data_IF_095085542866
#
_entry.id   IF_095085542866
#
_cell.length_a   1.000
_cell.length_b   1.000
_cell.length_c   1.000
_cell.angle_alpha   90.00
_cell.angle_beta   90.00
_cell.angle_gamma   90.00
#
_symmetry.space_group_name_H-M   'P 1'
#
loop_
_entity.id
_entity.type
_entity.pdbx_description
1 polymer ?
#
# COMPACT_ATOMS: atom_id res chain seq x y z
N UNK A 1 -28.31 -27.66 -35.48
CA UNK A 1 -28.11 -26.95 -35.61
C UNK A 1 -27.57 -26.75 -34.21
N UNK A 2 -26.42 -27.16 -33.60
CA UNK A 2 -25.93 -27.46 -32.20
C UNK A 2 -26.22 -25.60 -31.79
N UNK A 3 -26.64 -25.38 -30.56
CA UNK A 3 -26.34 -23.94 -29.64
C UNK A 3 -25.07 -23.54 -29.19
N UNK A 4 -23.90 -22.60 -28.81
CA UNK A 4 -23.63 -22.67 -28.40
C UNK A 4 -23.08 -22.97 -26.96
N UNK A 5 -22.45 -23.30 -26.38
CA UNK A 5 -22.56 -24.16 -24.90
C UNK A 5 -21.86 -22.57 -24.04
N UNK A 6 -22.26 -21.82 -23.13
CA UNK A 6 -21.95 -21.13 -22.26
C UNK A 6 -21.18 -21.36 -21.70
N UNK A 7 -19.86 -20.94 -21.74
CA UNK A 7 -18.67 -21.31 -20.35
C UNK A 7 -18.77 -20.49 -19.93
N UNK A 8 -19.51 -20.69 -18.35
CA UNK A 8 -19.13 -19.82 -17.21
C UNK A 8 -18.04 -19.98 -16.58
N UNK A 9 -17.48 -18.66 -16.40
CA UNK A 9 -15.54 -19.04 -15.89
C UNK A 9 -15.79 -19.25 -14.68
N UNK A 10 -15.76 -19.94 -13.98
CA UNK A 10 -15.69 -20.61 -12.49
C UNK A 10 -14.37 -19.56 -11.90
N UNK A 11 -14.01 -18.42 -11.27
CA UNK A 11 -13.08 -17.56 -10.87
C UNK A 11 -14.18 -16.45 -9.68
N UNK A 12 -14.33 -17.38 -8.65
CA UNK A 12 -14.53 -16.49 -8.27
C UNK A 12 -14.92 -16.56 -6.18
N UNK A 13 -15.32 -17.91 -6.28
CA UNK A 13 -15.73 -18.32 -4.99
C UNK A 13 -14.57 -18.37 -3.52
N UNK A 14 -13.49 -18.22 -3.83
CA UNK A 14 -12.52 -18.15 -2.71
C UNK A 14 -12.13 -16.54 -2.31
N UNK A 15 -12.10 -15.76 -3.33
CA UNK A 15 -11.79 -14.89 -3.22
C UNK A 15 -12.78 -13.95 -1.58
N UNK A 16 -14.01 -14.33 -1.75
CA UNK A 16 -14.50 -13.97 -0.72
C UNK A 16 -14.41 -14.35 0.69
N UNK A 17 -14.19 -16.02 0.81
CA UNK A 17 -13.94 -16.46 2.30
C UNK A 17 -12.62 -16.03 2.33
N UNK A 18 -11.56 -15.92 1.78
CA UNK A 18 -9.84 -15.73 2.20
C UNK A 18 -10.30 -14.12 2.91
N UNK A 19 -10.79 -13.15 1.91
CA UNK A 19 -10.83 -11.57 2.62
C UNK A 19 -12.01 -11.70 3.50
N UNK A 20 -13.19 -12.64 4.03
CA UNK A 20 -13.45 -12.60 5.75
C UNK A 20 -12.44 -12.94 6.09
N UNK A 21 -11.99 -14.00 5.83
CA UNK A 21 -10.66 -14.67 7.58
C UNK A 21 -10.08 -13.82 7.69
N UNK A 22 -9.43 -13.18 6.59
CA UNK A 22 -8.04 -11.63 6.55
C UNK A 22 -8.60 -10.48 7.06
N UNK A 23 -10.46 -10.45 7.23
CA UNK A 23 -10.59 -9.00 7.80
C UNK A 23 -10.54 -9.78 9.43
N UNK A 24 -10.76 -10.70 9.44
CA UNK A 24 -10.93 -11.42 11.02
C UNK A 24 -9.87 -11.64 11.90
N UNK A 25 -8.43 -11.51 10.99
CA UNK A 25 -7.26 -11.72 11.36
C UNK A 25 -6.80 -10.33 12.05
N UNK A 26 -7.00 -9.57 10.80
CA UNK A 26 -6.67 -7.69 11.34
C UNK A 26 -7.59 -6.89 12.34
N UNK A 27 -8.94 -7.25 12.57
CA UNK A 27 -9.70 -7.30 13.33
C UNK A 27 -9.09 -8.00 15.07
N UNK A 28 -9.01 -9.12 14.87
CA UNK A 28 -8.22 -9.88 15.87
C UNK A 28 -6.78 -9.19 16.52
N UNK A 29 -5.74 -8.08 15.70
CA UNK A 29 -4.94 -7.74 15.89
C UNK A 29 -4.86 -6.28 16.21
N UNK A 30 -5.61 -5.58 15.34
CA UNK A 30 -5.90 -3.89 16.20
C UNK A 30 -7.02 -3.54 16.30
N UNK A 31 -8.58 -4.31 16.85
CA UNK A 31 -9.13 -3.83 17.19
C UNK A 31 -10.45 -3.49 15.71
N UNK A 32 -11.56 -3.76 16.34
CA UNK A 32 -12.99 -3.28 15.63
C UNK A 32 -12.71 -1.44 15.37
N UNK A 33 -12.07 -1.13 15.17
CA UNK A 33 -11.71 0.66 14.78
C UNK A 33 -11.14 0.53 13.38
N UNK A 34 -11.65 1.61 12.53
CA UNK A 34 -11.21 2.28 11.40
C UNK A 34 -9.57 2.67 11.57
N UNK A 35 -8.52 1.79 11.04
CA UNK A 35 -7.33 2.59 11.11
C UNK A 35 -6.94 4.22 10.75
N UNK A 36 -7.72 5.03 10.40
CA UNK A 36 -7.69 6.05 10.02
C UNK A 36 -8.26 6.89 10.93
N UNK A 37 -9.72 7.13 10.71
CA UNK A 37 -10.90 8.05 11.64
C UNK A 37 -10.87 7.41 13.29
N UNK A 38 -10.34 6.24 13.34
CA UNK A 38 -10.77 5.82 14.66
C UNK A 38 -11.71 5.91 15.12
N UNK A 39 -12.96 5.79 13.89
CA UNK A 39 -14.32 5.32 14.37
C UNK A 39 -14.53 3.64 14.65
N UNK A 40 -15.57 3.36 15.38
CA UNK A 40 -15.93 1.80 15.48
C UNK A 40 -16.46 1.69 14.28
N UNK A 41 -15.86 -0.14 14.35
CA UNK A 41 -16.46 -0.63 13.08
C UNK A 41 -17.61 -1.70 14.01
N UNK A 42 -18.63 -2.43 13.02
CA UNK A 42 -19.38 -3.00 13.20
C UNK A 42 -18.96 -4.39 13.78
N UNK A 43 -19.53 -4.83 14.37
CA UNK A 43 -18.79 -6.46 14.97
C UNK A 43 -18.93 -7.46 14.18
N UNK A 44 -19.80 -7.64 13.07
CA UNK A 44 -19.69 -8.19 12.31
C UNK A 44 -18.97 -8.02 11.04
N UNK A 45 -18.08 -7.07 10.71
CA UNK A 45 -17.19 -6.40 9.83
C UNK A 45 -17.66 -6.24 8.42
N UNK A 46 -19.34 -6.13 8.44
CA UNK A 46 -19.93 -5.31 7.26
C UNK A 46 -19.50 -4.02 7.03
N UNK A 47 -19.22 -3.22 7.88
CA UNK A 47 -18.84 -1.50 7.22
C UNK A 47 -17.30 -1.67 6.95
N UNK A 48 -16.84 -3.07 7.28
CA UNK A 48 -15.16 -3.07 7.06
C UNK A 48 -14.61 -3.16 6.28
N UNK A 49 -13.52 -2.67 5.50
CA UNK A 49 -12.98 -2.99 4.42
C UNK A 49 -11.28 -3.17 4.58
N UNK A 50 -10.67 -3.91 3.60
CA UNK A 50 -9.53 -4.23 4.15
C UNK A 50 -8.93 -3.21 3.06
N UNK A 51 -7.63 -2.69 3.48
CA UNK A 51 -6.76 -1.30 2.87
C UNK A 51 -5.32 -1.95 2.65
N UNK A 52 -4.86 -1.57 1.91
CA UNK A 52 -3.51 -1.80 1.99
C UNK A 52 -2.61 -0.69 2.71
N UNK A 53 -1.85 -0.67 3.29
CA UNK A 53 -1.42 0.75 4.49
C UNK A 53 -0.33 1.19 3.30
N UNK A 54 0.69 0.39 3.11
CA UNK A 54 1.18 0.68 1.33
C UNK A 54 0.55 0.35 0.06
N UNK A 55 0.22 1.06 -0.61
CA UNK A 55 -0.31 1.12 -1.67
C UNK A 55 0.07 -0.09 -2.47
N UNK A 56 -1.11 -1.10 -3.24
CA UNK A 56 -0.47 -2.06 -4.22
C UNK A 56 0.38 -1.67 -5.43
N UNK A 57 0.20 -0.66 -5.71
CA UNK A 57 0.83 -0.61 -6.92
C UNK A 57 2.61 -0.43 -6.23
N UNK A 58 2.99 -0.18 -4.76
CA UNK A 58 3.84 0.11 -4.50
C UNK A 58 4.75 -1.21 -3.86
N UNK A 59 3.50 -1.97 -3.47
CA UNK A 59 4.03 -2.86 -2.57
C UNK A 59 2.90 -4.14 -3.22
N UNK A 60 3.48 -4.69 -3.75
CA UNK A 60 2.29 -6.11 -4.40
C UNK A 60 2.75 -7.49 -3.74
N UNK A 61 1.88 -7.12 -2.47
CA UNK A 61 1.91 -8.07 -1.83
C UNK A 61 0.71 -7.67 -0.52
N UNK A 62 -0.06 -9.34 -0.32
CA UNK A 62 -1.14 -9.17 0.44
C UNK A 62 -1.05 -10.03 1.98
N UNK A 63 0.12 -9.46 2.24
CA UNK A 63 0.73 -9.84 3.76
C UNK A 63 -0.27 -8.96 4.63
N UNK A 64 -0.60 -9.87 5.36
CA UNK A 64 -1.45 -8.99 7.06
C UNK A 64 -0.66 -8.08 7.70
N UNK A 65 0.37 -8.09 7.49
CA UNK A 65 1.01 -7.20 8.09
C UNK A 65 1.36 -5.44 7.19
N UNK A 66 0.65 -5.53 6.12
CA UNK A 66 0.56 -4.21 4.89
C UNK A 66 -1.15 -4.08 5.07
N UNK A 67 -1.53 -4.64 6.02
CA UNK A 67 -3.72 -5.09 5.60
C UNK A 67 -4.01 -4.31 6.90
N UNK A 68 -5.00 -3.46 6.90
CA UNK A 68 -5.41 -2.34 8.00
C UNK A 68 -7.43 -2.72 7.77
N UNK A 69 -8.06 -2.57 9.37
CA UNK A 69 -9.45 -2.64 8.84
C UNK A 69 -9.40 -0.80 8.51
N UNK A 70 -10.71 -0.34 7.65
CA UNK A 70 -10.62 1.13 7.18
C UNK A 70 -12.07 0.86 6.74
N UNK A 71 -13.19 2.21 7.41
CA UNK A 71 -14.39 2.46 6.61
C UNK A 71 -14.29 2.53 4.96
N UNK A 72 -15.49 2.67 4.31
CA UNK A 72 -15.28 2.69 3.11
C UNK A 72 -14.69 4.05 2.99
N UNK A 73 -15.75 5.47 3.55
CA UNK A 73 -14.92 6.46 2.88
C UNK A 73 -13.25 6.52 3.24
N UNK A 74 -12.82 6.91 4.31
CA UNK A 74 -11.49 6.75 4.88
C UNK A 74 -10.57 5.74 3.55
N UNK A 75 -11.24 4.52 2.98
CA UNK A 75 -10.47 3.73 2.31
C UNK A 75 -10.50 4.15 0.83
N UNK A 76 -11.96 4.95 0.33
CA UNK A 76 -12.12 5.53 -1.08
C UNK A 76 -10.85 7.09 -1.07
N UNK A 77 -11.09 7.42 -0.27
CA UNK A 77 -10.63 8.83 0.42
C UNK A 77 -8.68 8.63 -0.01
N UNK A 78 -8.13 7.33 0.74
CA UNK A 78 -7.34 7.06 0.60
C UNK A 78 -6.50 7.21 -0.63
N UNK A 79 -7.00 5.72 -1.46
CA UNK A 79 -6.71 5.42 -2.49
C UNK A 79 -5.66 4.56 -2.65
N UNK A 80 -4.98 4.92 -3.59
CA UNK A 80 -3.27 5.08 -3.81
C UNK A 80 -2.23 5.78 -3.48
N UNK A 81 -3.11 6.54 -2.36
CA UNK A 81 -1.55 7.32 -1.72
C UNK A 81 -1.27 6.55 -0.98
N UNK A 82 0.29 7.76 -0.96
CA UNK A 82 1.00 6.73 0.46
C UNK A 82 0.76 7.47 1.69
N UNK A 83 1.04 6.65 2.99
CA UNK A 83 0.71 7.27 4.21
C UNK A 83 1.99 8.30 4.65
N UNK A 84 1.56 9.26 4.99
CA UNK A 84 2.76 10.56 5.43
C UNK A 84 3.88 10.00 5.47
N UNK A 85 3.66 8.72 6.66
CA UNK A 85 5.20 8.16 7.89
C UNK A 85 5.74 7.28 6.83
N UNK A 86 5.15 6.76 5.62
CA UNK A 86 5.98 5.87 4.79
C UNK A 86 6.82 6.94 4.18
N UNK A 87 6.12 8.00 3.49
CA UNK A 87 6.47 9.34 2.30
C UNK A 87 7.56 9.92 3.06
N UNK A 88 7.59 10.10 4.45
CA UNK A 88 8.90 10.64 4.71
C UNK A 88 9.94 9.93 5.44
N UNK A 89 9.57 8.35 5.69
CA UNK A 89 10.91 7.46 5.78
C UNK A 89 11.61 7.14 4.57
N UNK A 90 10.73 7.31 3.52
CA UNK A 90 11.77 6.74 2.14
C UNK A 90 12.49 7.83 1.53
N UNK A 91 11.52 9.15 1.61
CA UNK A 91 12.46 10.52 1.41
C UNK A 91 13.97 10.42 2.32
N UNK A 92 13.55 9.79 4.02
CA UNK A 92 14.86 10.39 4.98
C UNK A 92 15.90 9.20 4.46
N UNK A 93 15.65 8.23 4.05
CA UNK A 93 16.40 7.08 3.19
C UNK A 93 16.76 6.74 2.23
N UNK A 94 15.97 7.59 1.06
CA UNK A 94 16.64 7.96 -0.31
C UNK A 94 17.74 9.18 -0.25
N UNK A 95 17.76 9.80 0.83
CA UNK A 95 18.83 11.60 0.80
C UNK A 95 20.01 10.97 0.81
N UNK A 96 20.46 9.64 1.86
CA UNK A 96 21.65 8.78 1.69
C UNK A 96 21.98 8.02 -0.08
N UNK A 97 21.09 7.52 -0.91
CA UNK A 97 21.49 7.19 -1.77
C UNK A 97 20.93 8.28 -2.92
N UNK A 98 20.58 9.57 -3.02
CA UNK A 98 20.58 10.61 -3.42
C UNK A 98 21.71 11.28 -3.64
N UNK A 99 22.45 11.45 -2.16
CA UNK A 99 23.21 12.42 -2.14
C UNK A 99 24.52 11.69 -2.97
N UNK A 100 24.60 10.62 -3.20
CA UNK A 100 25.05 9.46 -4.14
C UNK A 100 24.91 9.65 -5.76
N UNK A 101 23.92 10.15 -5.98
CA UNK A 101 23.08 10.53 -7.46
C UNK A 101 23.14 11.83 -7.61
N UNK A 102 23.40 13.05 -6.73
CA UNK A 102 23.18 14.20 -6.82
C UNK A 102 24.87 14.56 -6.91
N UNK A 103 25.86 13.97 -6.25
CA UNK A 103 26.98 13.82 -6.49
C UNK A 103 27.78 12.67 -6.42
N UNK A 104 27.71 12.09 -7.68
CA UNK A 104 28.52 11.02 -8.13
C UNK A 104 30.22 11.33 -8.08
N UNK A 105 30.59 10.34 -7.31
CA UNK A 105 32.18 10.19 -7.08
C UNK A 105 32.92 10.33 -8.49
N UNK A 106 33.46 11.03 -8.74
CA UNK A 106 34.06 11.04 -9.77
C UNK A 106 33.63 12.41 -10.36
N UNK A 107 35.72 13.28 -10.77
CA UNK A 107 36.13 14.26 -11.39
C UNK A 107 35.45 15.65 -11.19
N UNK A 108 35.10 15.80 -9.68
CA UNK A 108 34.92 17.14 -9.72
C UNK A 108 36.70 17.77 -8.96
N UNK A 109 37.75 17.02 -9.46
CA UNK A 109 39.05 17.63 -8.77
C UNK A 109 40.15 18.40 -10.07
N UNK A 110 39.41 19.16 -10.54
CA UNK A 110 39.55 19.86 -12.46
C UNK A 110 39.37 21.59 -12.05
N UNK A 111 38.72 21.75 -11.08
CA UNK A 111 38.17 23.20 -11.23
C UNK A 111 39.10 23.70 -9.57
N UNK A 112 40.20 24.35 -10.02
CA UNK A 112 40.62 25.33 -8.82
C UNK A 112 40.08 26.70 -9.42
N UNK A 113 39.76 27.48 -7.96
CA UNK A 113 39.02 29.00 -8.19
C UNK A 113 39.70 29.70 -8.89
N UNK A 114 40.60 29.70 -10.36
CA UNK A 114 41.35 30.30 -10.79
C UNK A 114 40.95 30.49 -11.97
N UNK A 115 40.25 29.37 -12.66
CA UNK A 115 39.88 29.72 -14.09
C UNK A 115 40.67 29.71 -15.22
N UNK A 116 41.78 29.17 -15.79
CA UNK A 116 42.25 29.22 -16.95
C UNK A 116 42.92 27.73 -17.28
N UNK A 117 42.41 27.39 -18.72
CA UNK A 117 42.71 26.25 -19.58
C UNK A 117 44.40 26.03 -19.26
#
# INVERSE_FOLDING_TARGET
MTSPSKHRNKKGRGSSRRRRHLRGCVAARDGLRCHYCRTPLAEDLSDATLDHYVPWSMWRANDLANLVLACHHCNEAKGAALPWTVAYLLLAHAKTALAAYVYPPGDYAGFDQNGSR
#
